data_IF_597294401813
#
_entry.id   IF_597294401813
#
_cell.length_a   1.000
_cell.length_b   1.000
_cell.length_c   1.000
_cell.angle_alpha   90.00
_cell.angle_beta   90.00
_cell.angle_gamma   90.00
#
_symmetry.space_group_name_H-M   'P 1'
#
loop_
_entity.id
_entity.type
_entity.pdbx_description
1 polymer ?
#
# COMPACT_ATOMS: atom_id res chain seq x y z
N UNK A 1 -16.07 1.75 2.85
CA UNK A 1 -17.49 1.28 1.64
C UNK A 1 -17.02 0.06 1.14
N UNK A 2 -18.52 -0.41 0.64
CA UNK A 2 -18.15 -0.94 -0.32
C UNK A 2 -18.44 -0.88 -1.80
N UNK A 3 -17.44 -1.68 -2.78
CA UNK A 3 -17.81 -1.07 -4.17
C UNK A 3 -19.32 -1.28 -4.66
N UNK A 4 -20.33 -2.27 -4.29
CA UNK A 4 -21.41 -2.02 -4.66
C UNK A 4 -22.55 -1.57 -4.06
N UNK A 5 -21.88 -0.73 -2.99
CA UNK A 5 -22.86 0.16 -1.84
C UNK A 5 -23.23 1.74 -2.97
N UNK A 6 -24.50 1.72 -2.61
CA UNK A 6 -25.42 2.93 -3.31
C UNK A 6 -24.71 4.42 -3.07
N UNK A 7 -24.01 4.31 -1.72
CA UNK A 7 -23.00 5.71 -1.11
C UNK A 7 -22.30 5.57 -2.28
N UNK A 8 -21.29 4.64 -2.58
CA UNK A 8 -20.27 4.12 -3.37
C UNK A 8 -20.58 5.02 -4.77
N UNK A 9 -21.98 4.39 -5.49
CA UNK A 9 -22.13 4.67 -6.57
C UNK A 9 -22.76 5.65 -6.91
N UNK A 10 -23.19 6.36 -5.84
CA UNK A 10 -23.95 7.56 -6.77
C UNK A 10 -23.85 8.91 -5.49
N UNK A 11 -22.60 8.82 -4.79
CA UNK A 11 -21.82 9.67 -4.13
C UNK A 11 -20.76 9.59 -4.23
N UNK A 12 -19.91 8.68 -3.57
CA UNK A 12 -18.44 9.11 -3.73
C UNK A 12 -17.64 9.06 -4.76
N UNK A 13 -18.24 7.80 -5.99
CA UNK A 13 -17.49 7.78 -7.30
C UNK A 13 -17.86 9.11 -7.99
N UNK A 14 -19.23 9.43 -8.43
CA UNK A 14 -20.02 11.12 -8.91
C UNK A 14 -18.59 11.59 -8.49
N UNK A 15 -18.43 12.18 -7.31
CA UNK A 15 -17.84 13.45 -6.74
C UNK A 15 -16.25 13.42 -7.19
N UNK A 16 -16.05 12.06 -6.78
CA UNK A 16 -14.08 11.64 -6.84
C UNK A 16 -13.90 12.32 -8.57
N UNK A 17 -14.57 11.91 -9.39
CA UNK A 17 -14.41 12.13 -11.19
C UNK A 17 -15.19 13.59 -11.56
N UNK A 18 -15.90 14.16 -10.71
CA UNK A 18 -16.58 15.15 -11.11
C UNK A 18 -15.32 16.39 -11.01
N UNK A 19 -15.04 16.25 -9.23
CA UNK A 19 -13.61 17.09 -9.14
C UNK A 19 -11.80 17.21 -9.59
N UNK A 20 -12.22 15.47 -10.01
CA UNK A 20 -10.73 15.48 -11.03
C UNK A 20 -10.93 15.57 -12.12
N UNK A 21 -11.98 15.20 -12.94
CA UNK A 21 -11.72 16.11 -14.09
C UNK A 21 -11.77 17.76 -14.69
N UNK A 22 -12.62 18.22 -13.13
CA UNK A 22 -12.39 19.92 -13.02
C UNK A 22 -11.02 20.36 -13.13
N UNK A 23 -10.12 19.56 -12.14
CA UNK A 23 -8.74 19.67 -11.71
C UNK A 23 -8.03 19.84 -13.14
N UNK A 24 -8.12 18.60 -13.42
CA UNK A 24 -7.53 18.59 -15.43
C UNK A 24 -8.02 19.42 -16.15
N UNK A 25 -9.48 19.90 -16.17
CA UNK A 25 -10.03 21.25 -17.10
C UNK A 25 -9.24 22.37 -16.54
N UNK A 26 -8.57 22.31 -15.46
CA UNK A 26 -7.80 24.07 -15.23
C UNK A 26 -6.32 23.73 -15.35
N UNK A 27 -5.72 22.72 -15.81
CA UNK A 27 -4.15 22.15 -15.62
C UNK A 27 -3.72 21.87 -14.81
N UNK A 28 -4.68 21.48 -13.63
CA UNK A 28 -4.04 21.28 -12.11
C UNK A 28 -4.05 19.41 -11.75
N UNK A 29 -2.88 19.23 -12.85
CA UNK A 29 -2.63 18.04 -12.88
C UNK A 29 -2.47 17.30 -11.12
N UNK A 30 -1.26 18.34 -10.37
CA UNK A 30 -0.85 17.72 -9.46
C UNK A 30 -2.20 17.88 -8.50
N UNK A 31 -3.10 18.95 -8.80
CA UNK A 31 -4.50 18.79 -7.77
C UNK A 31 -5.43 17.64 -7.92
N UNK A 32 -4.93 17.20 -8.86
CA UNK A 32 -6.21 16.30 -9.48
C UNK A 32 -5.60 14.72 -8.98
N UNK A 33 -4.09 14.79 -8.71
CA UNK A 33 -3.84 13.32 -8.55
C UNK A 33 -3.52 13.21 -6.68
N UNK A 34 -3.14 14.68 -6.49
CA UNK A 34 -3.48 15.02 -4.75
C UNK A 34 -4.91 14.50 -4.35
N UNK A 35 -6.05 15.02 -5.00
CA UNK A 35 -7.65 14.65 -5.04
C UNK A 35 -7.93 13.08 -5.05
N UNK A 36 -7.37 12.43 -5.86
CA UNK A 36 -7.46 10.61 -5.68
C UNK A 36 -6.76 9.85 -4.99
N UNK A 37 -5.53 10.51 -4.58
CA UNK A 37 -4.97 9.90 -3.02
C UNK A 37 -6.20 10.25 -1.78
N UNK A 38 -6.52 11.50 -1.74
CA UNK A 38 -6.94 12.20 -0.42
C UNK A 38 -8.38 10.94 -0.34
N UNK A 39 -9.04 10.83 -1.78
CA UNK A 39 -10.36 10.06 -1.76
C UNK A 39 -9.86 8.44 -1.58
N UNK A 40 -8.87 8.13 -2.31
CA UNK A 40 -8.27 6.70 -1.53
C UNK A 40 -8.16 6.18 0.15
N UNK A 41 -7.45 7.08 0.34
CA UNK A 41 -7.28 7.42 1.86
C UNK A 41 -8.32 7.28 2.54
N UNK A 42 -9.30 8.36 2.25
CA UNK A 42 -10.38 8.43 2.29
C UNK A 42 -11.32 6.60 2.29
N UNK A 43 -11.68 6.30 1.70
CA UNK A 43 -12.46 5.58 1.15
C UNK A 43 -11.20 3.85 1.84
N UNK A 44 -10.34 4.28 2.27
CA UNK A 44 -9.96 2.61 3.04
C UNK A 44 -9.53 3.00 4.35
N UNK A 45 -9.97 4.05 4.70
CA UNK A 45 -10.05 4.71 6.55
C UNK A 45 -11.95 4.44 6.68
N UNK A 46 -12.80 4.22 5.47
CA UNK A 46 -14.04 4.59 5.70
C UNK A 46 -14.47 3.21 6.77
N UNK A 47 -13.49 2.04 6.98
CA UNK A 47 -14.06 0.87 7.43
C UNK A 47 -13.42 0.59 8.89
N UNK A 48 -12.64 1.13 9.11
CA UNK A 48 -11.55 1.53 10.05
C UNK A 48 -10.52 2.77 10.21
N UNK A 49 -10.65 3.48 10.80
CA UNK A 49 -9.78 4.63 10.67
C UNK A 49 -8.30 4.59 11.72
N UNK A 50 -8.44 3.44 12.36
CA UNK A 50 -7.49 3.03 13.46
C UNK A 50 -6.43 2.55 12.39
N UNK A 51 -6.15 2.00 11.20
CA UNK A 51 -5.58 1.30 10.28
C UNK A 51 -4.92 2.45 9.37
N UNK A 52 -5.74 4.00 9.21
CA UNK A 52 -4.94 4.36 8.37
C UNK A 52 -3.32 4.71 8.45
N UNK A 53 -2.71 5.23 9.46
CA UNK A 53 -1.90 5.28 10.47
C UNK A 53 -1.11 4.56 9.97
N UNK A 54 -1.65 3.17 9.96
CA UNK A 54 -0.03 2.37 9.58
C UNK A 54 -0.03 1.62 8.34
N UNK A 55 -1.17 1.96 7.21
CA UNK A 55 -1.12 2.16 5.75
C UNK A 55 -0.01 3.06 5.07
N UNK A 56 -0.18 4.69 5.92
CA UNK A 56 0.92 5.51 6.04
C UNK A 56 2.09 5.84 6.20
N UNK A 57 2.11 4.67 7.65
CA UNK A 57 3.53 4.38 8.01
C UNK A 57 4.38 3.53 7.12
N UNK A 58 3.57 2.09 6.38
CA UNK A 58 4.04 1.59 5.30
C UNK A 58 4.19 2.15 4.11
N UNK A 59 4.19 3.16 3.79
CA UNK A 59 3.95 3.93 2.40
C UNK A 59 5.15 4.32 2.62
N UNK A 60 5.32 5.48 3.54
CA UNK A 60 5.97 6.05 3.79
C UNK A 60 7.56 5.45 4.61
N UNK A 61 7.93 4.45 4.55
CA UNK A 61 9.37 3.71 4.98
C UNK A 61 9.48 3.09 3.91
N UNK A 62 8.46 2.27 2.54
CA UNK A 62 8.95 1.83 1.59
C UNK A 62 9.03 2.75 0.50
N UNK A 63 8.36 3.90 0.86
CA UNK A 63 9.03 5.22 -0.06
C UNK A 63 10.43 5.52 -0.02
N UNK A 64 11.07 5.86 1.16
CA UNK A 64 12.16 6.03 1.60
C UNK A 64 13.00 4.48 1.05
N UNK A 65 12.44 3.38 1.47
CA UNK A 65 13.89 2.20 1.29
C UNK A 65 13.92 2.45 -0.56
N UNK A 66 12.64 2.21 -1.47
CA UNK A 66 12.38 2.80 -2.78
C UNK A 66 13.38 3.49 -3.32
N UNK A 67 13.27 4.69 -2.95
CA UNK A 67 13.90 6.58 -3.03
C UNK A 67 15.85 5.35 -3.13
N UNK A 68 15.75 5.04 -1.73
CA UNK A 68 17.56 4.55 -1.28
C UNK A 68 18.00 3.48 -2.05
N UNK A 69 17.11 2.22 -2.66
CA UNK A 69 17.81 1.38 -3.64
C UNK A 69 18.15 2.26 -4.90
N UNK A 70 17.27 3.20 -5.34
CA UNK A 70 17.39 3.85 -6.77
C UNK A 70 19.02 4.61 -6.61
N UNK A 71 18.85 5.57 -5.51
CA UNK A 71 20.33 6.18 -5.05
C UNK A 71 21.45 5.16 -4.71
N UNK A 72 21.61 4.01 -5.13
CA UNK A 72 22.30 3.22 -4.25
C UNK A 72 23.90 3.63 -4.02
N UNK A 73 24.06 4.23 -5.76
CA UNK A 73 25.35 4.88 -5.97
C UNK A 73 25.58 5.75 -5.28
N UNK A 74 25.06 6.31 -4.37
CA UNK A 74 25.41 7.67 -3.56
C UNK A 74 25.65 6.94 -1.48
N UNK A 75 25.13 5.84 -1.43
CA UNK A 75 24.69 5.15 -0.35
C UNK A 75 25.56 4.10 -0.21
N UNK A 76 26.43 4.28 1.07
CA UNK A 76 27.83 2.83 1.57
C UNK A 76 27.16 1.57 1.34
N UNK A 77 25.46 1.62 2.11
CA UNK A 77 24.81 0.30 2.32
C UNK A 77 24.72 -0.17 0.68
N UNK A 78 25.05 -1.54 0.75
CA UNK A 78 24.43 -2.87 -0.56
C UNK A 78 22.85 -2.41 -0.67
N UNK A 79 22.72 -2.32 -1.79
CA UNK A 79 21.52 -2.54 -2.21
C UNK A 79 20.51 -3.57 -1.87
N UNK A 80 21.53 -5.10 -1.87
CA UNK A 80 20.68 -5.79 -1.51
C UNK A 80 19.85 -6.05 0.15
N UNK A 81 20.89 -5.30 0.99
CA UNK A 81 20.17 -5.37 2.41
C UNK A 81 19.57 -3.94 2.24
N UNK A 82 19.40 -3.08 1.79
CA UNK A 82 18.36 -2.15 1.58
C UNK A 82 17.31 -3.36 1.25
N UNK A 83 17.25 -3.83 0.05
CA UNK A 83 15.76 -4.36 -0.37
C UNK A 83 15.82 -5.50 0.56
N UNK A 84 16.22 -6.39 1.44
CA UNK A 84 16.26 -7.25 2.21
C UNK A 84 15.32 -6.91 3.14
N UNK A 85 15.78 -5.67 3.74
CA UNK A 85 15.08 -4.41 4.91
C UNK A 85 13.99 -4.32 4.52
N UNK A 86 13.40 -3.79 3.47
CA UNK A 86 12.01 -3.60 3.00
C UNK A 86 11.39 -4.56 2.73
N UNK A 87 11.71 -6.06 2.42
CA UNK A 87 11.01 -7.31 2.23
C UNK A 87 10.57 -7.32 3.42
N UNK A 88 11.48 -7.79 4.90
CA UNK A 88 11.32 -8.19 5.99
C UNK A 88 10.32 -7.41 6.51
N UNK A 89 10.85 -6.03 6.29
CA UNK A 89 9.51 -4.58 7.37
C UNK A 89 8.43 -5.24 6.82
N UNK A 90 7.89 -5.60 5.20
CA UNK A 90 6.31 -5.57 4.89
C UNK A 90 6.04 -7.37 5.65
N UNK A 91 6.66 -8.04 5.15
CA UNK A 91 6.62 -9.41 5.67
C UNK A 91 5.92 -9.61 7.15
N UNK A 92 7.10 -8.57 7.75
CA UNK A 92 6.72 -8.41 8.91
C UNK A 92 5.60 -7.76 9.55
N UNK A 93 5.19 -6.95 9.24
CA UNK A 93 3.76 -6.44 9.70
C UNK A 93 2.30 -7.48 9.21
N UNK A 94 2.90 -7.69 7.68
CA UNK A 94 2.51 -9.06 7.15
C UNK A 94 2.23 -10.35 8.07
N UNK A 95 2.63 -10.83 8.56
CA UNK A 95 3.24 -11.84 9.88
C UNK A 95 2.38 -11.20 10.72
N UNK A 96 2.73 -10.26 11.86
CA UNK A 96 2.22 -9.91 12.83
C UNK A 96 0.65 -9.67 12.44
N UNK A 97 0.00 -8.64 11.54
CA UNK A 97 -1.42 -8.46 11.32
C UNK A 97 -2.25 -9.72 10.98
N UNK A 98 -1.43 -10.94 9.59
CA UNK A 98 -2.44 -12.11 9.76
C UNK A 98 -1.88 -13.54 9.89
N UNK A 99 -1.10 -13.37 10.38
CA UNK A 99 -0.50 -14.72 10.73
C UNK A 99 0.00 -14.91 11.90
N UNK A 100 -0.50 -13.79 13.00
CA UNK A 100 0.17 -14.30 14.51
C UNK A 100 -0.38 -15.12 15.30
N UNK A 101 -2.25 -15.21 14.69
CA UNK A 101 -2.87 -16.49 15.24
C UNK A 101 -2.21 -17.90 14.57
N UNK A 102 -2.51 -18.15 13.69
CA UNK A 102 -1.77 -18.99 12.86
C UNK A 102 -0.79 -19.30 13.44
N UNK A 103 0.50 -18.55 13.64
CA UNK A 103 1.62 -19.15 14.38
C UNK A 103 1.55 -19.53 15.73
N UNK A 104 0.96 -18.82 16.51
CA UNK A 104 0.41 -19.19 18.21
C UNK A 104 0.07 -20.45 18.02
N UNK A 105 -1.24 -20.51 17.60
CA UNK A 105 -2.09 -22.28 17.39
C UNK A 105 -1.25 -23.12 17.21
N UNK A 106 -0.19 -23.21 15.54
CA UNK A 106 0.78 -24.25 15.63
C UNK A 106 2.02 -24.36 16.63
N UNK A 107 2.20 -23.16 17.07
CA UNK A 107 3.35 -23.46 18.24
C UNK A 107 2.57 -24.35 19.82
N UNK A 108 1.79 -23.54 20.17
CA UNK A 108 0.79 -24.63 20.58
C UNK A 108 0.32 -25.86 21.06
N UNK A 109 0.06 -26.21 19.61
CA UNK A 109 0.06 -28.09 18.81
C UNK A 109 1.54 -28.57 19.14
N UNK A 110 2.67 -28.02 19.01
CA UNK A 110 3.49 -28.66 18.46
C UNK A 110 4.12 -28.87 20.34
N UNK A 111 4.43 -27.86 21.05
CA UNK A 111 4.88 -27.92 22.28
C UNK A 111 3.68 -27.99 23.44
N UNK A 112 2.78 -28.24 23.32
CA UNK A 112 1.89 -28.74 24.08
C UNK A 112 1.77 -27.32 25.11
N UNK A 113 1.85 -25.91 24.63
CA UNK A 113 1.49 -24.51 25.55
C UNK A 113 0.64 -23.97 25.08
N UNK A 114 0.10 -23.63 25.91
CA UNK A 114 -1.61 -22.61 25.61
C UNK A 114 -1.41 -21.11 26.11
N UNK A 115 -0.30 -20.42 25.11
CA UNK A 115 -0.50 -19.06 24.65
C UNK A 115 -1.69 -18.64 24.08
N UNK A 116 -2.33 -17.49 24.67
CA UNK A 116 -3.47 -16.90 24.64
C UNK A 116 -3.29 -16.26 22.97
N UNK A 117 -4.32 -16.66 22.17
CA UNK A 117 -4.51 -16.03 21.08
C UNK A 117 -5.18 -14.55 21.03
N UNK A 118 -3.96 -13.48 20.54
CA UNK A 118 -4.54 -12.33 20.82
C UNK A 118 -5.62 -11.95 19.85
N UNK A 119 -6.15 -12.64 18.87
CA UNK A 119 -7.14 -12.17 18.05
C UNK A 119 -7.12 -10.86 17.26
N UNK A 120 -6.03 -10.76 16.21
CA UNK A 120 -5.57 -9.52 15.73
C UNK A 120 -7.16 -8.94 14.62
N UNK A 121 -7.67 -8.08 15.07
CA UNK A 121 -8.21 -7.46 13.77
C UNK A 121 -7.48 -7.13 12.40
N UNK A 122 -7.60 -7.79 11.32
CA UNK A 122 -7.24 -7.65 10.05
C UNK A 122 -7.30 -6.20 8.91
N UNK A 123 -6.26 -5.50 9.16
CA UNK A 123 -6.69 -4.27 8.29
C UNK A 123 -7.08 -4.82 6.87
N UNK A 124 -7.64 -4.20 6.39
CA UNK A 124 -8.51 -4.20 5.01
C UNK A 124 -7.01 -4.12 4.04
N UNK A 125 -7.19 -4.66 2.74
CA UNK A 125 -6.48 -5.05 1.84
C UNK A 125 -5.07 -4.90 2.11
N UNK A 126 -4.66 -5.52 3.30
CA UNK A 126 -2.96 -5.59 3.93
C UNK A 126 -2.42 -6.93 2.66
N UNK A 127 -2.58 -7.31 2.66
CA UNK A 127 -1.76 -8.91 1.80
C UNK A 127 -1.76 -7.72 0.27
N UNK A 128 -2.42 -7.04 -0.15
CA UNK A 128 -2.56 -6.22 -1.32
C UNK A 128 -1.27 -5.20 -1.24
N UNK A 129 -1.54 -4.13 -0.35
CA UNK A 129 -0.54 -3.41 -0.65
C UNK A 129 1.07 -3.28 -0.01
N UNK A 130 0.90 -4.73 0.66
CA UNK A 130 2.16 -5.46 1.23
C UNK A 130 2.98 -5.90 0.01
N UNK A 131 2.13 -6.82 -0.78
CA UNK A 131 2.66 -7.37 -2.28
C UNK A 131 2.84 -6.45 -2.70
N UNK A 132 1.92 -5.22 -3.08
CA UNK A 132 2.67 -4.21 -4.48
C UNK A 132 3.47 -3.39 -3.98
N UNK A 133 3.88 -2.99 -2.46
CA UNK A 133 4.77 -1.97 -1.81
C UNK A 133 6.46 -3.15 -2.47
N UNK A 134 6.44 -4.48 -1.97
CA UNK A 134 7.16 -5.65 -2.46
C UNK A 134 7.92 -5.21 -3.66
N UNK A 135 6.79 -5.76 -4.41
CA UNK A 135 7.18 -5.68 -6.21
C UNK A 135 7.46 -4.25 -6.69
N UNK A 136 6.83 -2.61 -5.85
CA UNK A 136 7.80 -1.77 -6.18
C UNK A 136 9.34 -1.69 -5.45
N UNK A 137 9.62 -2.52 -4.29
CA UNK A 137 11.45 -2.44 -3.87
C UNK A 137 11.79 -3.82 -5.16
N UNK A 138 11.04 -4.02 -5.40
CA UNK A 138 11.97 -5.35 -6.60
C UNK A 138 12.40 -4.69 -7.41
N UNK A 139 11.29 -3.81 -8.44
CA UNK A 139 11.00 -2.85 -9.45
C UNK A 139 12.12 -2.03 -9.05
N UNK A 140 12.37 -1.07 -8.06
CA UNK A 140 13.21 0.03 -7.63
C UNK A 140 15.03 -0.59 -7.26
N UNK A 141 15.30 -1.92 -7.01
CA UNK A 141 16.90 -2.78 -7.01
C UNK A 141 16.35 -2.64 -8.12
N UNK A 142 15.81 -3.28 -9.25
CA UNK A 142 16.27 -3.81 -10.42
C UNK A 142 16.79 -2.16 -11.68
N UNK A 143 16.42 -1.00 -11.07
CA UNK A 143 16.37 -0.07 -11.31
C UNK A 143 15.24 0.16 -12.92
N UNK A 144 14.32 -0.35 -12.68
CA UNK A 144 12.73 -0.93 -13.56
C UNK A 144 12.22 0.57 -13.70
N UNK A 145 11.98 0.69 -11.91
CA UNK A 145 10.77 1.66 -11.60
C UNK A 145 11.17 3.53 -11.99
N UNK A 146 10.67 3.93 -12.79
CA UNK A 146 10.59 4.86 -13.35
C UNK A 146 10.25 6.12 -13.21
N UNK A 147 9.66 6.52 -12.19
CA UNK A 147 8.60 7.83 -11.71
C UNK A 147 8.83 7.77 -9.87
N UNK A 148 9.41 8.42 -9.46
CA UNK A 148 9.56 8.25 -7.99
C UNK A 148 9.04 9.50 -7.24
N UNK A 149 7.69 10.52 -7.47
CA UNK A 149 7.11 11.17 -6.70
C UNK A 149 6.25 10.27 -5.78
N UNK A 150 6.17 11.03 -4.83
CA UNK A 150 5.67 10.42 -3.40
C UNK A 150 4.31 10.45 -3.39
N UNK A 151 3.85 11.12 -4.36
CA UNK A 151 2.45 11.37 -4.91
C UNK A 151 1.57 10.13 -5.61
N UNK A 152 2.45 10.00 -6.91
CA UNK A 152 2.14 8.71 -7.64
C UNK A 152 2.44 7.56 -7.11
N UNK A 153 3.34 7.27 -6.29
CA UNK A 153 3.50 6.22 -5.09
C UNK A 153 2.42 5.87 -4.09
N UNK A 154 2.08 6.92 -3.84
CA UNK A 154 0.69 7.08 -2.99
C UNK A 154 -0.31 6.80 -3.76
N UNK A 155 -0.87 7.22 -4.96
CA UNK A 155 -1.89 6.44 -5.85
C UNK A 155 -0.70 4.87 -6.14
N UNK A 156 -0.39 4.49 -6.60
CA UNK A 156 0.29 3.51 -6.96
C UNK A 156 -0.24 2.03 -5.87
N UNK A 157 -0.12 2.81 -4.43
CA UNK A 157 -0.38 1.99 -3.01
C UNK A 157 -1.88 1.80 -2.92
N UNK A 158 -2.52 2.97 -2.80
CA UNK A 158 -4.04 3.31 -2.13
C UNK A 158 -4.98 3.14 -3.55
N UNK A 159 -4.69 3.44 -4.44
CA UNK A 159 -5.53 3.93 -5.55
C UNK A 159 -7.05 2.82 -4.71
N UNK A 160 -8.42 3.76 -4.56
CA UNK A 160 -9.35 2.61 -4.46
C UNK A 160 -9.75 1.68 -5.05
N UNK A 161 -9.86 1.80 -6.61
CA UNK A 161 -10.31 0.89 -7.54
C UNK A 161 -9.99 -0.30 -7.57
N UNK A 162 -8.65 -0.46 -7.03
CA UNK A 162 -7.47 -1.29 -7.15
C UNK A 162 -7.19 -1.99 -5.76
N UNK A 163 -7.28 -1.76 -4.21
CA UNK A 163 -7.07 -1.61 -3.07
C UNK A 163 -7.90 -3.29 -2.91
N UNK A 164 -8.86 -3.45 -3.14
CA UNK A 164 -9.59 -4.33 -3.13
C UNK A 164 -10.01 -5.39 -3.82
N UNK A 165 -9.79 -5.40 -5.35
CA UNK A 165 -10.45 -5.73 -6.62
C UNK A 165 -9.32 -6.27 -7.30
N UNK A 166 -8.14 -6.00 -7.40
CA UNK A 166 -7.03 -5.87 -8.27
C UNK A 166 -6.29 -7.45 -8.62
N UNK A 167 -5.88 -7.73 -9.56
CA UNK A 167 -4.70 -8.36 -9.75
C UNK A 167 -3.79 -7.54 -9.12
N UNK A 168 -2.14 -8.29 -8.66
CA UNK A 168 -1.42 -7.56 -8.04
C UNK A 168 -0.30 -6.78 -9.45
N UNK A 169 -0.46 -5.65 -9.59
CA UNK A 169 -0.42 -5.10 -10.48
C UNK A 169 1.45 -4.16 -10.31
N UNK A 170 2.34 -4.75 -10.86
CA UNK A 170 3.78 -3.93 -11.08
C UNK A 170 2.99 -2.70 -11.25
N UNK A 171 4.58 -1.80 -10.71
CA UNK A 171 4.68 -0.26 -10.37
C UNK A 171 4.78 0.42 -12.30
N UNK A 172 5.58 -0.48 -12.89
CA UNK A 172 5.65 -0.29 -14.43
C UNK A 172 4.71 -0.63 -15.37
N UNK A 173 3.59 -1.36 -14.87
CA UNK A 173 2.44 -1.37 -15.98
C UNK A 173 1.15 -0.27 -15.46
N UNK A 174 1.76 0.31 -14.08
CA UNK A 174 0.41 0.79 -14.14
C UNK A 174 1.04 2.40 -14.23
N UNK A 175 1.95 3.10 -13.98
CA UNK A 175 2.61 4.59 -14.13
C UNK A 175 2.03 5.26 -15.68
N UNK A 176 2.34 4.38 -17.03
CA UNK A 176 2.29 5.16 -18.32
C UNK A 176 0.80 4.89 -18.33
N UNK A 177 0.11 4.77 -17.76
CA UNK A 177 -1.85 4.65 -17.93
C UNK A 177 -2.37 6.06 -17.12
#
# INVERSE_FOLDING_TARGET
MLFNSYEFIFIFLPVMFVVYFYLNSKRLILGAKIWLVVGSLFFYSYWNVIYLPLILLSIFVNYGVGLSLVNHEKIRISSKTILSFGIVFNLGLLGYFKYTDFFLDNFNGIFGTNIPLPHIILPLGISFFTFTQIAFLVDAYKQEAKEYSLINYMLFVTYFPHLLAGPILHHKEMMPQ
#
